data_IF_813030340266
#
_entry.id   IF_813030340266
#
_cell.length_a   1.000
_cell.length_b   1.000
_cell.length_c   1.000
_cell.angle_alpha   90.00
_cell.angle_beta   90.00
_cell.angle_gamma   90.00
#
_symmetry.space_group_name_H-M   'P 1'
#
loop_
_entity.id
_entity.type
_entity.pdbx_description
1 polymer ?
#
# COMPACT_ATOMS: atom_id res chain seq x y z
N UNK A 1 27.03 -13.61 -13.49
CA UNK A 1 26.40 -14.72 -12.32
C UNK A 1 25.22 -14.07 -12.00
N UNK A 2 24.17 -14.95 -12.12
CA UNK A 2 22.61 -14.55 -11.83
C UNK A 2 23.23 -14.76 -10.48
N UNK A 3 22.64 -14.04 -9.04
CA UNK A 3 22.05 -14.30 -8.01
C UNK A 3 20.86 -14.72 -8.24
N UNK A 4 20.44 -16.02 -8.15
CA UNK A 4 19.18 -16.38 -7.57
C UNK A 4 19.06 -16.46 -6.19
N UNK A 5 18.25 -15.68 -6.10
CA UNK A 5 17.55 -15.71 -4.63
C UNK A 5 16.95 -16.54 -4.34
N UNK A 6 17.02 -17.99 -3.44
CA UNK A 6 16.42 -19.08 -2.76
C UNK A 6 15.53 -18.33 -1.98
N UNK A 7 14.38 -18.49 -2.26
CA UNK A 7 13.40 -18.05 -1.21
C UNK A 7 13.54 -19.95 -0.38
N UNK A 8 14.16 -19.15 1.33
CA UNK A 8 13.78 -20.12 2.06
C UNK A 8 12.63 -20.59 2.82
N UNK A 9 12.74 -22.08 2.75
CA UNK A 9 11.41 -22.56 3.43
C UNK A 9 11.37 -22.42 4.67
N UNK A 10 12.20 -21.91 5.38
CA UNK A 10 12.57 -21.62 6.92
C UNK A 10 13.52 -20.65 6.87
N UNK A 11 13.03 -19.37 8.03
CA UNK A 11 13.29 -18.08 8.35
C UNK A 11 13.36 -18.13 9.83
N UNK A 12 14.35 -17.69 10.69
CA UNK A 12 14.45 -17.02 11.65
C UNK A 12 13.52 -16.42 11.96
N UNK A 13 12.69 -16.33 13.11
CA UNK A 13 11.34 -15.33 13.80
C UNK A 13 12.45 -13.98 13.85
N UNK A 14 11.92 -12.95 13.41
CA UNK A 14 12.49 -11.38 14.01
C UNK A 14 11.03 -10.51 14.34
N UNK A 15 10.80 -10.08 15.05
CA UNK A 15 10.00 -9.03 15.48
C UNK A 15 9.87 -8.35 14.36
N UNK A 16 10.87 -7.43 13.67
CA UNK A 16 10.82 -6.61 13.02
C UNK A 16 9.93 -6.68 11.50
N UNK A 17 9.71 -8.42 10.97
CA UNK A 17 9.25 -8.76 10.05
C UNK A 17 7.95 -9.31 10.58
N UNK A 18 7.72 -9.54 11.64
CA UNK A 18 6.67 -9.79 12.25
C UNK A 18 5.69 -9.22 12.15
N UNK A 19 5.94 -7.29 12.79
CA UNK A 19 5.05 -6.04 12.89
C UNK A 19 5.18 -5.40 11.82
N UNK A 20 5.87 -5.89 10.37
CA UNK A 20 5.93 -6.04 9.17
C UNK A 20 4.71 -6.25 8.63
N UNK A 21 4.56 -7.51 8.38
CA UNK A 21 3.25 -8.06 8.21
C UNK A 21 1.94 -8.13 8.69
N UNK A 22 1.96 -7.56 10.07
CA UNK A 22 0.73 -7.37 10.98
C UNK A 22 0.46 -5.96 10.80
N UNK A 23 1.09 -4.77 9.87
CA UNK A 23 0.85 -3.67 9.63
C UNK A 23 0.31 -3.77 8.20
N UNK A 24 0.84 -4.62 6.97
CA UNK A 24 0.51 -5.35 5.89
C UNK A 24 -0.88 -5.89 6.18
N UNK A 25 -1.18 -6.75 7.13
CA UNK A 25 -2.42 -7.45 6.76
C UNK A 25 -3.37 -6.68 7.53
N UNK A 26 -3.33 -5.87 9.03
CA UNK A 26 -4.27 -5.33 9.62
C UNK A 26 -4.34 -3.89 8.74
N UNK A 27 -3.81 -3.10 7.58
CA UNK A 27 -3.84 -2.25 6.23
C UNK A 27 -5.08 -2.76 5.69
N UNK A 28 -4.52 -4.21 4.87
CA UNK A 28 -5.68 -4.62 3.68
C UNK A 28 -7.34 -4.42 4.63
N UNK A 29 -6.68 -5.15 6.07
CA UNK A 29 -8.19 -5.52 6.72
C UNK A 29 -8.73 -4.37 6.78
N UNK A 30 -8.87 -3.17 7.12
CA UNK A 30 -9.67 -1.77 7.17
C UNK A 30 -9.62 -1.38 6.03
N UNK A 31 -9.18 -1.51 4.74
CA UNK A 31 -9.17 -1.34 3.66
C UNK A 31 -9.95 -2.29 2.60
N UNK A 32 -10.69 -3.00 3.18
CA UNK A 32 -11.44 -4.24 2.38
C UNK A 32 -12.79 -3.50 1.86
N UNK A 33 -13.29 -2.50 2.08
CA UNK A 33 -14.31 -1.91 1.70
C UNK A 33 -13.33 -1.36 0.20
N UNK A 34 -12.45 -1.00 -0.10
CA UNK A 34 -11.77 0.25 -1.04
C UNK A 34 -11.97 -1.10 -2.15
N UNK A 35 -12.33 -0.21 -3.31
CA UNK A 35 -12.16 -0.77 -4.64
C UNK A 35 -10.84 -0.86 -5.40
N UNK A 36 -9.67 0.13 -4.38
CA UNK A 36 -8.66 0.44 -4.76
C UNK A 36 -7.42 -0.30 -4.12
N UNK A 37 -7.34 -0.81 -3.44
CA UNK A 37 -6.69 -1.91 -2.58
C UNK A 37 -6.85 -3.44 -2.77
N UNK A 38 -5.69 -3.94 -2.47
CA UNK A 38 -6.07 -5.59 -2.65
C UNK A 38 -7.00 -6.15 -1.99
N UNK A 39 -7.83 -6.90 -1.72
CA UNK A 39 -8.38 -7.49 -0.63
C UNK A 39 -7.73 -8.26 0.10
N UNK A 40 -7.86 -8.77 1.47
CA UNK A 40 -7.80 -9.93 2.30
C UNK A 40 -8.36 -10.58 2.46
N UNK A 41 -7.96 -11.96 2.39
CA UNK A 41 -8.86 -12.92 2.96
C UNK A 41 -8.71 -13.63 4.38
N UNK A 42 -7.22 -13.44 4.97
CA UNK A 42 -6.72 -14.15 5.86
C UNK A 42 -5.55 -13.79 6.15
N UNK A 43 -4.73 -13.59 7.55
CA UNK A 43 -3.33 -13.87 7.95
C UNK A 43 -3.02 -14.19 8.89
N UNK A 44 -2.38 -15.09 9.44
CA UNK A 44 -1.36 -15.20 10.22
C UNK A 44 -0.02 -15.37 10.24
N UNK A 45 0.48 -14.70 11.50
CA UNK A 45 1.60 -14.80 11.45
C UNK A 45 2.75 -13.83 10.27
N UNK A 46 3.63 -14.51 9.53
CA UNK A 46 4.12 -14.33 8.28
C UNK A 46 3.33 -14.40 7.04
N UNK A 47 1.71 -14.78 7.59
CA UNK A 47 1.35 -15.51 6.08
C UNK A 47 0.41 -14.47 6.02
N UNK A 48 -0.08 -14.28 4.49
CA UNK A 48 -1.11 -13.30 4.10
C UNK A 48 -1.81 -14.29 3.17
N UNK A 49 -3.25 -14.63 3.14
CA UNK A 49 -3.94 -14.63 1.71
C UNK A 49 -4.35 -13.65 0.79
N UNK A 50 -4.46 -12.97 -0.08
CA UNK A 50 -4.90 -12.16 -1.13
C UNK A 50 -5.52 -12.65 -1.94
N UNK A 51 -5.89 -11.44 -2.47
CA UNK A 51 -6.86 -11.29 -4.00
C UNK A 51 -5.87 -11.54 -5.30
N UNK A 52 -6.09 -12.59 -6.22
CA UNK A 52 -4.96 -12.97 -6.76
C UNK A 52 -4.98 -11.88 -8.24
N UNK A 53 -4.06 -10.93 -7.99
CA UNK A 53 -3.78 -9.87 -9.04
C UNK A 53 -3.52 -10.37 -10.62
N UNK A 54 -4.47 -10.57 -11.49
CA UNK A 54 -4.21 -11.22 -13.04
C UNK A 54 -3.91 -10.41 -14.23
N UNK A 55 -3.59 -9.17 -13.76
CA UNK A 55 -3.25 -8.10 -14.51
C UNK A 55 -1.89 -7.61 -14.65
N UNK A 56 -1.59 -6.70 -15.87
CA UNK A 56 -0.29 -6.33 -15.99
C UNK A 56 0.11 -5.63 -15.32
N UNK A 57 1.50 -5.17 -14.70
CA UNK A 57 2.37 -4.37 -14.13
C UNK A 57 1.94 -3.36 -14.60
N UNK A 58 1.69 -1.98 -13.64
CA UNK A 58 1.62 -0.72 -13.93
C UNK A 58 2.84 -0.24 -14.61
N UNK A 59 3.68 -0.40 -13.92
CA UNK A 59 4.97 0.03 -15.37
C UNK A 59 5.31 0.12 -16.07
N UNK A 60 4.56 -1.08 -16.93
CA UNK A 60 4.18 -1.36 -17.94
C UNK A 60 2.86 -1.02 -18.88
N UNK A 61 2.51 -0.94 -18.43
CA UNK A 61 1.17 0.26 -18.56
C UNK A 61 0.77 1.81 -19.00
N UNK A 62 2.02 1.81 -17.73
CA UNK A 62 2.73 3.60 -17.76
C UNK A 62 3.40 3.70 -18.76
N UNK A 63 4.55 2.75 -19.14
CA UNK A 63 5.13 2.69 -20.74
C UNK A 63 4.31 2.70 -22.02
N UNK A 64 3.35 1.46 -22.01
CA UNK A 64 2.72 1.64 -23.33
C UNK A 64 1.83 2.81 -23.42
N UNK A 65 1.60 3.68 -22.37
CA UNK A 65 0.81 5.03 -22.37
C UNK A 65 1.08 6.21 -22.60
N UNK A 66 3.14 5.85 -22.72
CA UNK A 66 3.82 7.11 -22.95
C UNK A 66 3.64 7.93 -23.79
N UNK A 67 2.92 7.71 -25.32
CA UNK A 67 2.24 8.55 -26.35
C UNK A 67 0.76 8.84 -25.82
N UNK A 68 -0.14 8.24 -24.88
CA UNK A 68 -1.29 8.26 -25.32
C UNK A 68 -1.74 9.26 -23.65
N UNK A 69 -1.80 10.71 -23.27
CA UNK A 69 -1.71 11.48 -22.86
C UNK A 69 -3.04 11.55 -21.85
N UNK A 70 -3.83 10.90 -22.58
CA UNK A 70 -5.08 10.64 -21.71
C UNK A 70 -5.34 9.39 -21.03
N UNK A 71 -4.37 8.10 -21.47
CA UNK A 71 -4.54 7.07 -20.97
C UNK A 71 -3.57 7.09 -19.57
N UNK A 72 -2.30 7.82 -19.38
CA UNK A 72 -1.50 7.99 -18.96
C UNK A 72 -2.10 8.84 -17.45
N UNK A 73 -2.97 9.42 -17.82
CA UNK A 73 -4.10 10.48 -16.94
C UNK A 73 -4.61 9.73 -15.89
N UNK A 74 -5.63 8.66 -16.45
CA UNK A 74 -6.40 7.87 -16.09
C UNK A 74 -5.76 7.39 -15.07
N UNK A 75 -4.47 5.87 -15.78
CA UNK A 75 -3.77 5.29 -14.31
C UNK A 75 -3.36 6.04 -13.10
N UNK A 76 -2.90 7.34 -13.57
CA UNK A 76 -2.58 8.47 -12.43
C UNK A 76 -3.70 8.41 -11.33
N UNK A 77 -5.14 9.00 -12.21
CA UNK A 77 -6.22 9.47 -11.66
C UNK A 77 -6.87 8.25 -10.70
N UNK A 78 -6.44 6.95 -11.05
CA UNK A 78 -6.69 5.64 -10.31
C UNK A 78 -6.13 5.12 -9.39
N UNK A 79 -4.40 5.59 -9.49
CA UNK A 79 -3.44 5.34 -8.30
C UNK A 79 -4.15 6.81 -7.33
N UNK A 80 -4.11 7.58 -7.30
CA UNK A 80 -4.29 9.08 -6.59
C UNK A 80 -5.87 8.81 -6.16
N UNK A 81 -7.11 8.12 -6.29
CA UNK A 81 -7.99 7.59 -5.71
C UNK A 81 -7.88 6.13 -4.64
N UNK A 82 -7.11 5.37 -4.97
CA UNK A 82 -6.21 4.69 -4.37
C UNK A 82 -5.51 4.70 -2.50
N UNK A 83 -5.03 6.08 -3.08
CA UNK A 83 -4.25 6.61 -2.10
C UNK A 83 -4.96 7.86 -1.65
N UNK A 84 -5.86 8.11 -1.98
CA UNK A 84 -7.09 9.09 -1.02
C UNK A 84 -7.44 8.12 -0.24
N UNK A 85 -8.03 6.61 -0.37
CA UNK A 85 -8.30 5.85 0.34
C UNK A 85 -7.90 4.89 1.43
N UNK A 86 -6.53 4.74 0.75
CA UNK A 86 -5.23 4.76 2.36
C UNK A 86 -5.41 5.89 3.44
N UNK A 87 -4.81 7.31 2.97
CA UNK A 87 -4.77 7.91 4.06
C UNK A 87 -6.31 7.91 4.71
N UNK A 88 -7.57 7.67 4.43
CA UNK A 88 -8.70 7.74 5.06
C UNK A 88 -9.24 6.11 5.32
N UNK A 89 -8.04 5.27 6.07
CA UNK A 89 -8.09 4.08 6.15
C UNK A 89 -9.38 3.32 7.30
N UNK A 90 -9.85 4.85 8.26
CA UNK A 90 -10.49 4.50 9.50
C UNK A 90 -12.10 5.54 8.94
N UNK A 91 -12.42 5.95 7.48
CA UNK A 91 -12.88 6.67 7.41
C UNK A 91 -14.41 5.92 6.77
N UNK A 92 -14.89 5.44 7.29
CA UNK A 92 -16.26 5.61 6.97
C UNK A 92 -16.46 6.91 7.50
N UNK A 93 -17.49 7.51 6.89
CA UNK A 93 -17.88 8.59 6.66
C UNK A 93 -18.45 9.13 8.40
N UNK A 94 -18.37 9.02 10.06
CA UNK A 94 -19.01 8.91 11.05
C UNK A 94 -17.85 9.69 11.63
N UNK A 95 -16.09 9.79 11.32
CA UNK A 95 -15.86 10.45 12.30
C UNK A 95 -14.85 11.58 11.41
N UNK A 96 -15.30 11.57 10.19
CA UNK A 96 -15.52 12.53 9.57
C UNK A 96 -14.68 14.21 9.39
N UNK A 97 -13.30 13.78 9.54
CA UNK A 97 -12.54 15.38 9.40
C UNK A 97 -11.74 15.68 8.43
N UNK A 98 -11.60 14.27 6.89
CA UNK A 98 -10.65 14.18 6.53
C UNK A 98 -9.11 14.36 7.07
N UNK A 99 -8.78 13.10 7.87
CA UNK A 99 -7.30 13.29 8.19
C UNK A 99 -6.41 11.86 7.46
N UNK A 100 -5.32 12.74 7.37
CA UNK A 100 -4.73 11.28 7.12
C UNK A 100 -4.36 10.40 8.13
N UNK A 101 -4.81 9.18 8.40
CA UNK A 101 -4.66 8.09 9.63
C UNK A 101 -3.86 6.95 9.24
N UNK A 102 -3.56 6.94 7.59
CA UNK A 102 -2.09 6.08 7.57
C UNK A 102 -1.51 6.73 6.35
N UNK A 103 0.06 5.72 6.21
CA UNK A 103 0.97 6.28 5.57
C UNK A 103 1.15 5.70 4.99
N UNK A 104 0.91 5.39 3.73
CA UNK A 104 1.96 3.73 2.67
C UNK A 104 3.91 3.41 2.87
N UNK A 105 4.08 5.38 2.75
CA UNK A 105 5.62 5.18 2.16
C UNK A 105 6.55 4.27 0.97
N UNK A 106 5.43 3.38 0.65
CA UNK A 106 6.39 3.17 -0.82
C UNK A 106 5.10 3.30 -1.95
N UNK A 107 4.66 4.32 -2.15
CA UNK A 107 3.88 4.38 -3.22
C UNK A 107 4.70 4.18 -4.74
N UNK A 108 4.77 2.94 -5.47
CA UNK A 108 5.80 3.25 -6.60
C UNK A 108 4.76 1.98 -7.37
N UNK A 109 5.27 1.88 -8.81
CA UNK A 109 4.56 0.85 -9.36
C UNK A 109 4.56 -0.25 -9.68
N UNK A 110 5.05 -0.85 -8.45
CA UNK A 110 5.80 -2.47 -8.32
C UNK A 110 4.34 -2.56 -7.12
N UNK A 111 4.02 -1.69 -6.22
CA UNK A 111 3.35 -1.70 -5.07
C UNK A 111 1.80 -1.19 -5.74
N UNK A 112 1.72 -1.17 -7.13
CA UNK A 112 0.18 -0.96 -7.71
C UNK A 112 0.06 -2.64 -8.20
N UNK A 113 -1.16 -3.02 -8.38
CA UNK A 113 -1.46 -4.82 -8.70
C UNK A 113 -2.23 -4.13 -10.16
N UNK A 114 -2.78 -4.66 -10.62
CA UNK A 114 -3.83 -4.83 -11.71
C UNK A 114 -4.63 -6.01 -11.21
N UNK A 115 -6.02 -5.95 -11.09
CA UNK A 115 -6.91 -7.19 -10.77
C UNK A 115 -8.21 -6.50 -11.55
N UNK A 116 -8.13 -7.44 -13.18
CA UNK A 116 -9.38 -7.61 -13.87
C UNK A 116 -9.08 -6.12 -15.03
N UNK A 117 -10.01 -5.24 -14.17
CA UNK A 117 -9.59 -3.32 -15.10
C UNK A 117 -9.53 -2.50 -13.72
N UNK A 118 -9.14 -2.90 -12.35
CA UNK A 118 -9.13 -1.74 -11.58
C UNK A 118 -7.41 -2.07 -10.99
N UNK A 119 -6.92 -0.76 -10.96
CA UNK A 119 -5.84 -0.69 -10.31
C UNK A 119 -5.73 -0.99 -8.85
N UNK A 120 -4.91 -1.01 -8.16
CA UNK A 120 -5.16 -1.59 -6.33
C UNK A 120 -3.77 -1.11 -5.97
N UNK A 121 -3.94 -0.36 -4.71
CA UNK A 121 -2.51 -0.84 -3.95
C UNK A 121 -2.57 -2.06 -2.87
N UNK A 122 -1.21 -2.32 -2.97
CA UNK A 122 -0.23 -3.21 -2.30
C UNK A 122 0.70 -3.10 -1.32
N UNK A 123 1.34 -3.90 -0.23
CA UNK A 123 2.71 -4.07 0.04
C UNK A 123 2.67 -2.56 1.22
N UNK A 124 1.63 -2.54 2.15
CA UNK A 124 1.65 -1.94 3.17
C UNK A 124 2.24 -1.81 4.46
N UNK A 125 3.72 -2.96 4.11
CA UNK A 125 4.37 -3.18 5.19
C UNK A 125 5.00 -2.63 6.13
N UNK A 126 5.60 -1.31 5.65
CA UNK A 126 6.52 -0.05 5.84
C UNK A 126 5.50 1.13 6.48
N UNK A 127 3.89 0.57 6.03
CA UNK A 127 3.30 1.68 6.22
C UNK A 127 2.85 1.70 7.95
N UNK A 128 2.13 3.54 8.31
CA UNK A 128 2.31 3.73 9.39
C UNK A 128 0.88 4.34 9.98
N UNK A 129 0.39 3.47 11.03
CA UNK A 129 -0.69 4.13 11.78
C UNK A 129 -0.35 5.30 12.24
N UNK A 130 -1.07 6.17 11.55
CA UNK A 130 -0.42 7.46 12.57
C UNK A 130 -1.34 7.77 13.96
N UNK A 131 -0.48 7.90 15.05
CA UNK A 131 -1.11 8.45 16.47
C UNK A 131 -1.64 9.54 15.71
N UNK A 132 -2.47 10.01 16.51
CA UNK A 132 -3.19 11.03 16.71
C UNK A 132 -3.48 11.81 18.67
N UNK A 133 -2.90 12.92 18.65
CA UNK A 133 -2.95 13.70 20.07
C UNK A 133 -4.41 14.23 20.02
N UNK A 134 -4.78 13.57 21.23
CA UNK A 134 -6.65 14.02 21.63
C UNK A 134 -6.55 15.14 22.32
N UNK A 135 -5.22 15.88 22.78
CA UNK A 135 -5.40 16.58 23.49
C UNK A 135 -5.14 18.12 22.69
N UNK A 136 -4.57 18.09 21.62
CA UNK A 136 -4.12 19.28 20.89
C UNK A 136 -4.66 19.07 19.43
N UNK A 137 -5.62 18.00 19.33
CA UNK A 137 -6.35 17.76 17.99
C UNK A 137 -5.44 18.10 16.87
N UNK A 138 -3.78 17.05 16.99
CA UNK A 138 -2.67 17.33 15.96
C UNK A 138 -2.06 15.78 15.94
N UNK A 139 -1.56 15.55 14.79
CA UNK A 139 -0.82 14.89 14.51
C UNK A 139 0.24 13.79 15.13
N UNK A 140 0.41 13.28 15.81
CA UNK A 140 1.73 12.97 15.94
C UNK A 140 2.60 12.97 14.67
N UNK A 141 3.70 13.40 15.40
CA UNK A 141 5.46 13.01 14.14
C UNK A 141 5.54 11.50 14.13
N UNK A 142 5.83 11.54 12.92
CA UNK A 142 6.97 9.94 12.47
C UNK A 142 8.23 9.76 11.92
N UNK A 143 8.55 9.03 12.25
CA UNK A 143 9.81 8.98 11.54
C UNK A 143 9.77 8.15 10.07
N UNK A 144 10.18 9.16 9.17
CA UNK A 144 9.85 8.89 8.09
C UNK A 144 11.35 7.36 7.80
N UNK A 145 10.18 6.08 7.63
CA UNK A 145 11.24 5.53 7.75
C UNK A 145 11.82 4.64 5.89
N UNK A 146 12.30 4.12 5.71
CA UNK A 146 13.37 4.20 4.19
C UNK A 146 12.10 3.85 3.54
N UNK A 147 12.72 4.60 2.23
CA UNK A 147 12.54 3.59 0.76
C UNK A 147 13.16 4.32 -0.24
N UNK A 148 13.57 3.77 -1.22
CA UNK A 148 14.36 3.82 -2.30
C UNK A 148 14.15 5.10 -2.46
N UNK A 149 15.77 5.84 -2.36
CA UNK A 149 15.85 7.49 -3.11
C UNK A 149 15.51 8.00 -4.01
N UNK A 150 15.20 7.51 -4.75
CA UNK A 150 13.89 7.56 -6.05
C UNK A 150 12.75 7.95 -5.70
N UNK A 151 11.86 7.30 -4.82
CA UNK A 151 10.45 7.31 -4.34
C UNK A 151 10.34 8.20 -2.86
N UNK A 152 11.29 8.18 -2.35
CA UNK A 152 11.68 8.92 -1.26
C UNK A 152 11.15 10.31 -1.03
N UNK A 153 10.13 11.44 -0.47
CA UNK A 153 10.00 12.75 -0.38
C UNK A 153 11.03 13.39 0.26
N UNK A 154 11.76 14.58 0.47
CA UNK A 154 12.61 15.31 0.28
C UNK A 154 13.07 15.31 1.80
#
# INVERSE_FOLDING_TARGET
MPLIFFHRYNHNFEDAHYEHDRVDAVAMERLTASKHVIDIYGFCGHSVSTEYADGVRVGHLADKSKKIPLKRLEIARDIANGLADVHGINGDGIDGDGNTTFVHLDVNPANVVAVGKTLKLNDFNIGILRRWNTTSNTPCGFPAQYPNPQWRSP
#
